data_IF_842460030196
#
_entry.id   IF_842460030196
#
_cell.length_a   1.000
_cell.length_b   1.000
_cell.length_c   1.000
_cell.angle_alpha   90.00
_cell.angle_beta   90.00
_cell.angle_gamma   90.00
#
_symmetry.space_group_name_H-M   'P 1'
#
loop_
_entity.id
_entity.type
_entity.pdbx_description
1 polymer ?
#
# COMPACT_ATOMS: atom_id res chain seq x y z
N UNK A 1 52.20 -21.34 45.58
CA UNK A 1 50.84 -21.04 45.48
C UNK A 1 51.18 -19.79 43.95
N UNK A 2 49.89 -20.01 43.44
CA UNK A 2 49.88 -19.06 41.87
C UNK A 2 49.35 -17.73 42.03
N UNK A 3 50.23 -17.11 41.36
CA UNK A 3 49.48 -15.99 41.12
C UNK A 3 47.84 -15.07 40.65
N UNK A 4 47.11 -14.96 41.08
CA UNK A 4 46.68 -13.85 39.76
C UNK A 4 46.93 -12.14 39.52
N UNK A 5 47.00 -12.03 38.69
CA UNK A 5 46.90 -11.07 37.75
C UNK A 5 46.22 -9.91 37.03
N UNK A 6 45.29 -9.73 37.44
CA UNK A 6 44.34 -8.68 37.08
C UNK A 6 44.78 -7.53 35.63
N UNK A 7 44.16 -7.96 34.61
CA UNK A 7 44.19 -7.80 33.56
C UNK A 7 42.94 -6.29 33.47
N UNK A 8 43.60 -5.13 33.10
CA UNK A 8 42.09 -4.16 32.58
C UNK A 8 42.44 -4.37 31.33
N UNK A 9 41.56 -3.09 30.85
CA UNK A 9 40.31 -2.95 30.26
C UNK A 9 40.06 -3.40 28.74
N UNK A 10 39.34 -3.87 27.72
CA UNK A 10 39.17 -4.04 26.51
C UNK A 10 39.34 -2.65 25.88
N UNK A 11 40.63 -2.45 24.96
CA UNK A 11 40.24 -1.11 23.77
C UNK A 11 39.13 -1.33 23.16
N UNK A 12 39.28 -0.27 22.28
CA UNK A 12 37.81 -0.46 20.95
C UNK A 12 38.17 -0.53 19.90
N UNK A 13 39.47 -1.12 19.76
CA UNK A 13 40.09 -1.69 18.20
C UNK A 13 40.02 -3.02 18.44
N UNK A 14 39.95 -4.14 19.46
CA UNK A 14 39.48 -5.16 19.11
C UNK A 14 38.31 -5.82 19.05
N UNK A 15 37.22 -5.16 18.76
CA UNK A 15 36.16 -5.13 17.61
C UNK A 15 36.22 -4.80 16.13
N UNK A 16 37.04 -4.29 15.79
CA UNK A 16 37.12 -3.80 14.53
C UNK A 16 38.01 -5.31 13.53
N UNK A 17 39.17 -5.65 14.31
CA UNK A 17 40.07 -6.39 14.38
C UNK A 17 39.47 -8.38 13.98
N UNK A 18 38.67 -8.28 14.96
CA UNK A 18 37.56 -9.45 15.15
C UNK A 18 36.15 -9.69 14.13
N UNK A 19 36.09 -8.61 13.64
CA UNK A 19 34.47 -8.74 12.34
C UNK A 19 35.70 -8.78 11.11
N UNK A 20 36.99 -8.03 10.94
CA UNK A 20 38.01 -8.51 9.88
C UNK A 20 38.41 -9.93 10.05
N UNK A 21 38.73 -10.17 11.35
CA UNK A 21 39.26 -11.55 11.06
C UNK A 21 38.21 -12.68 11.23
N UNK A 22 37.21 -12.55 11.30
CA UNK A 22 35.60 -13.76 11.15
C UNK A 22 35.73 -13.88 9.36
N UNK A 23 36.11 -12.20 8.65
CA UNK A 23 35.50 -12.35 7.76
C UNK A 23 36.71 -12.75 6.39
N UNK A 24 37.94 -12.99 6.97
CA UNK A 24 39.03 -13.30 6.30
C UNK A 24 39.05 -15.31 6.25
N UNK A 25 37.96 -16.18 7.03
CA UNK A 25 37.66 -17.16 7.20
C UNK A 25 36.31 -17.73 6.65
N UNK A 26 35.71 -16.58 5.90
CA UNK A 26 34.79 -17.13 4.98
C UNK A 26 35.17 -18.13 3.81
N UNK A 27 34.65 -19.28 3.48
CA UNK A 27 34.59 -19.86 2.15
C UNK A 27 33.89 -19.33 1.54
N UNK A 28 35.60 -18.92 -0.32
CA UNK A 28 34.83 -18.05 -1.17
C UNK A 28 33.27 -18.46 -1.38
N UNK A 29 32.74 -19.88 -1.44
CA UNK A 29 31.49 -19.91 -0.99
C UNK A 29 30.61 -19.55 -0.29
N UNK A 30 30.77 -19.14 0.41
CA UNK A 30 29.88 -18.99 1.66
C UNK A 30 29.79 -17.14 1.27
N UNK A 31 30.67 -16.53 0.75
CA UNK A 31 30.66 -14.94 0.67
C UNK A 31 29.81 -14.72 -0.57
N UNK A 32 29.94 -15.44 -1.70
CA UNK A 32 29.05 -15.55 -3.14
C UNK A 32 27.49 -16.02 -2.29
N UNK A 33 27.02 -16.65 -1.55
CA UNK A 33 25.85 -17.06 -1.30
C UNK A 33 25.43 -15.92 -0.34
N UNK A 34 25.97 -15.40 0.55
CA UNK A 34 25.83 -14.25 1.21
C UNK A 34 25.20 -13.38 0.28
N UNK A 35 26.14 -12.17 -0.73
CA UNK A 35 26.14 -11.57 -1.98
C UNK A 35 24.83 -11.84 -2.84
N UNK A 36 24.61 -13.02 -2.83
CA UNK A 36 23.38 -13.26 -3.67
C UNK A 36 22.02 -13.21 -2.96
N UNK A 37 21.96 -13.64 -1.68
CA UNK A 37 21.12 -13.60 -0.87
C UNK A 37 20.38 -12.22 -0.42
N UNK A 38 21.82 -11.22 -0.34
CA UNK A 38 21.40 -10.37 -0.10
C UNK A 38 21.17 -9.08 -1.07
N UNK A 39 21.20 -9.48 -2.37
CA UNK A 39 20.74 -8.97 -3.74
C UNK A 39 19.59 -9.19 -4.02
N UNK A 40 19.61 -10.31 -3.73
CA UNK A 40 17.77 -10.87 -3.52
C UNK A 40 16.91 -10.20 -3.23
N UNK A 41 17.62 -10.07 -1.66
CA UNK A 41 16.51 -9.19 -0.94
C UNK A 41 16.13 -7.68 -1.03
N UNK A 42 17.39 -7.47 -1.88
CA UNK A 42 17.21 -5.88 -1.87
C UNK A 42 16.86 -5.89 -3.32
N UNK A 43 17.07 -6.51 -4.22
CA UNK A 43 15.56 -6.65 -5.53
C UNK A 43 14.05 -6.81 -4.98
N UNK A 44 13.85 -7.69 -4.30
CA UNK A 44 12.78 -8.37 -3.98
C UNK A 44 11.99 -7.15 -2.57
N UNK A 45 12.76 -6.31 -2.08
CA UNK A 45 12.33 -5.31 -1.04
C UNK A 45 11.72 -3.81 -2.41
N UNK A 46 12.71 -3.77 -3.24
CA UNK A 46 12.42 -2.88 -4.48
C UNK A 46 10.83 -3.31 -5.18
N UNK A 47 11.44 -4.11 -5.74
CA UNK A 47 9.67 -5.04 -5.88
C UNK A 47 8.66 -4.74 -5.29
N UNK A 48 8.52 -5.61 -4.24
CA UNK A 48 7.86 -5.21 -2.96
C UNK A 48 7.10 -3.54 -2.72
N UNK A 49 7.96 -2.86 -2.60
CA UNK A 49 7.81 -1.40 -2.38
C UNK A 49 7.02 -0.86 -3.74
N UNK A 50 7.63 -1.09 -5.01
CA UNK A 50 6.76 -0.75 -6.02
C UNK A 50 5.75 -0.88 -6.28
N UNK A 51 5.03 -2.50 -6.28
CA UNK A 51 4.37 -3.08 -6.14
C UNK A 51 3.09 -2.30 -5.16
N UNK A 52 3.34 -2.48 -3.98
CA UNK A 52 2.77 -2.06 -3.13
C UNK A 52 3.54 -1.14 -2.26
N UNK A 53 3.11 0.30 -2.38
CA UNK A 53 3.59 1.02 -1.49
C UNK A 53 3.50 1.64 -0.33
N UNK A 54 2.51 0.30 0.44
CA UNK A 54 1.77 0.56 1.51
C UNK A 54 2.39 -0.43 2.90
N UNK A 55 3.82 -1.10 2.56
CA UNK A 55 4.41 -2.13 3.16
C UNK A 55 4.58 -1.92 4.43
N UNK A 56 4.69 -0.86 4.99
CA UNK A 56 4.90 -0.30 6.33
C UNK A 56 3.77 0.15 6.99
N UNK A 57 3.53 0.43 8.28
CA UNK A 57 2.24 0.55 9.20
C UNK A 57 2.08 2.27 8.93
N UNK A 58 3.45 3.25 8.40
CA UNK A 58 3.40 4.46 8.42
C UNK A 58 2.40 4.53 6.78
N UNK A 59 3.16 3.77 6.01
CA UNK A 59 2.66 4.22 4.29
C UNK A 59 0.95 3.14 4.42
N UNK A 60 0.82 2.33 5.10
CA UNK A 60 -0.83 2.16 5.59
C UNK A 60 -1.43 3.25 5.93
N UNK A 61 -1.02 4.50 6.56
CA UNK A 61 -2.02 5.72 7.53
C UNK A 61 -2.24 6.49 5.76
N UNK A 62 -1.09 6.41 5.14
CA UNK A 62 -0.67 7.58 3.95
C UNK A 62 -2.08 6.78 2.83
N UNK A 63 -2.18 5.20 2.38
CA UNK A 63 -3.10 4.61 1.89
C UNK A 63 -4.31 5.00 2.49
N UNK A 64 -4.74 5.15 3.66
CA UNK A 64 -5.90 5.37 4.16
C UNK A 64 -6.42 6.56 3.70
N UNK A 65 -5.51 7.86 3.84
CA UNK A 65 -5.75 8.79 3.55
C UNK A 65 -6.23 9.32 1.67
N UNK A 66 -5.49 8.29 1.07
CA UNK A 66 -5.58 8.44 -0.12
C UNK A 66 -7.42 7.94 -0.36
N UNK A 67 -7.75 6.43 0.23
CA UNK A 67 -8.82 6.33 -0.30
C UNK A 67 -9.87 7.16 0.91
N UNK A 68 -9.60 7.88 1.38
CA UNK A 68 -10.65 9.00 2.30
C UNK A 68 -10.60 9.78 1.27
N UNK A 69 -9.37 10.43 0.56
CA UNK A 69 -9.40 11.73 -0.53
C UNK A 69 -10.55 11.10 -1.82
N UNK A 70 -10.16 9.75 -2.15
CA UNK A 70 -11.00 9.54 -3.29
C UNK A 70 -12.32 9.54 -2.83
N UNK A 71 -12.54 8.67 -1.71
CA UNK A 71 -13.82 9.00 -2.02
C UNK A 71 -14.51 10.08 -1.71
N UNK A 72 -14.11 11.22 -1.07
CA UNK A 72 -14.21 12.60 -0.76
C UNK A 72 -14.70 13.53 -2.28
N UNK A 73 -13.97 12.92 -2.47
CA UNK A 73 -13.93 13.36 -4.36
C UNK A 73 -15.10 12.97 -5.08
N UNK A 74 -15.80 11.72 -4.79
CA UNK A 74 -16.83 11.15 -5.66
C UNK A 74 -17.55 11.56 -4.88
N UNK A 75 -18.38 12.00 -3.56
CA UNK A 75 -19.12 12.58 -3.32
C UNK A 75 -19.21 14.46 -3.70
N UNK A 76 -18.29 15.01 -3.33
CA UNK A 76 -18.20 16.29 -3.57
C UNK A 76 -18.69 16.36 -4.98
N UNK A 77 -18.33 15.54 -6.05
CA UNK A 77 -18.50 15.54 -7.40
C UNK A 77 -19.91 14.74 -7.63
N UNK A 78 -20.74 14.33 -6.94
CA UNK A 78 -22.04 13.39 -7.03
C UNK A 78 -21.77 12.59 -8.19
N UNK A 79 -20.89 11.82 -8.42
CA UNK A 79 -20.54 10.16 -8.29
C UNK A 79 -21.26 9.10 -8.37
N UNK A 80 -21.54 8.90 -7.00
CA UNK A 80 -22.23 7.48 -6.86
C UNK A 80 -23.39 8.28 -6.13
N UNK A 81 -24.98 7.27 -6.39
CA UNK A 81 -25.87 7.08 -5.92
C UNK A 81 -26.30 7.04 -4.58
N UNK A 82 -27.37 7.47 -3.85
CA UNK A 82 -26.99 7.58 -2.79
C UNK A 82 -26.63 5.91 -1.65
N UNK A 83 -27.76 4.44 -2.76
CA UNK A 83 -27.35 3.81 -1.87
C UNK A 83 -25.93 3.18 -2.30
N UNK A 84 -24.98 3.78 -3.57
CA UNK A 84 -23.46 3.57 -3.49
C UNK A 84 -22.31 4.01 -2.98
N UNK A 85 -23.07 5.15 -2.55
CA UNK A 85 -21.75 6.13 -1.59
C UNK A 85 -22.64 5.25 0.02
N UNK A 86 -23.52 4.66 0.29
CA UNK A 86 -23.60 3.96 1.55
C UNK A 86 -22.66 2.60 1.54
N UNK A 87 -22.89 1.66 0.65
CA UNK A 87 -22.00 0.57 0.29
C UNK A 87 -20.15 0.87 0.21
N UNK A 88 -20.25 1.71 -0.28
CA UNK A 88 -18.48 2.38 -0.47
C UNK A 88 -18.42 2.97 0.71
N UNK A 89 -18.91 3.43 1.57
CA UNK A 89 -18.90 4.00 3.11
C UNK A 89 -18.46 2.82 3.71
N UNK A 90 -19.62 1.83 4.04
CA UNK A 90 -19.07 0.78 4.37
C UNK A 90 -18.17 -0.35 4.18
N UNK A 91 -17.97 -0.42 3.22
CA UNK A 91 -16.49 -1.22 2.86
C UNK A 91 -14.95 0.16 3.46
N UNK A 92 -15.47 1.78 2.98
CA UNK A 92 -14.43 1.88 3.88
C UNK A 92 -13.86 2.24 4.87
N UNK A 93 -15.34 2.30 6.18
CA UNK A 93 -15.19 1.67 7.37
C UNK A 93 -14.68 0.90 8.05
N UNK A 94 -15.01 -0.61 7.11
CA UNK A 94 -14.48 -1.89 7.21
C UNK A 94 -13.10 -1.66 7.38
N UNK A 95 -12.21 -0.82 6.18
CA UNK A 95 -10.82 -1.58 5.64
C UNK A 95 -10.33 -0.35 6.52
N UNK A 96 -10.98 0.94 7.33
CA UNK A 96 -10.67 1.49 8.07
C UNK A 96 -9.99 0.77 9.54
N UNK A 97 -11.23 -0.42 9.89
CA UNK A 97 -10.85 -0.95 11.33
C UNK A 97 -10.19 -1.86 10.72
N UNK A 98 -9.75 -2.35 9.95
CA UNK A 98 -8.62 -3.55 9.57
C UNK A 98 -7.42 -2.86 9.95
N UNK A 99 -7.35 -1.84 9.33
CA UNK A 99 -5.66 -0.91 9.32
C UNK A 99 -5.61 -0.83 11.06
N UNK A 100 -6.44 -0.02 11.49
CA UNK A 100 -6.32 0.01 12.73
C UNK A 100 -5.70 -1.50 13.52
N UNK A 101 -6.59 -2.39 13.13
CA UNK A 101 -6.01 -3.30 13.81
C UNK A 101 -4.84 -4.45 13.33
N UNK A 102 -4.17 -3.56 12.13
CA UNK A 102 -3.19 -3.73 11.91
C UNK A 102 -1.88 -3.01 12.47
N UNK A 103 -2.36 -2.39 12.79
CA UNK A 103 -2.04 -0.44 13.61
C UNK A 103 -1.48 -1.43 15.04
N UNK A 104 -2.12 -1.98 15.99
CA UNK A 104 -2.79 -2.28 17.15
C UNK A 104 -1.66 -3.71 17.12
N UNK A 105 -1.55 -4.80 16.13
CA UNK A 105 -0.82 -5.63 16.17
C UNK A 105 0.71 -5.52 16.04
N UNK A 106 0.81 -4.38 15.22
CA UNK A 106 2.13 -4.13 14.84
C UNK A 106 2.80 -3.40 16.48
N UNK A 107 2.26 -3.21 17.12
CA UNK A 107 2.78 -2.05 18.29
C UNK A 107 2.95 -3.54 19.37
N UNK A 108 2.20 -4.51 19.09
CA UNK A 108 2.06 -5.63 20.02
C UNK A 108 3.25 -6.81 19.74
N UNK A 109 3.34 -6.48 18.89
CA UNK A 109 4.47 -7.87 18.14
C UNK A 109 5.91 -7.27 18.52
N UNK A 110 6.81 -8.18 19.12
CA UNK A 110 7.72 -7.90 19.49
C UNK A 110 8.82 -7.74 18.06
N UNK A 111 10.33 -6.13 18.43
CA UNK A 111 10.88 -5.90 16.94
C UNK A 111 11.02 -6.93 16.38
N UNK A 112 11.03 -6.99 15.41
CA UNK A 112 11.58 -8.34 14.53
C UNK A 112 12.94 -7.41 13.79
N UNK A 113 13.80 -8.42 13.45
CA UNK A 113 15.16 -7.72 12.55
C UNK A 113 14.61 -6.99 11.61
N UNK A 114 13.88 -7.76 10.92
CA UNK A 114 13.48 -7.15 9.71
C UNK A 114 12.56 -5.62 9.93
N UNK A 115 11.95 -5.40 10.90
CA UNK A 115 11.20 -3.93 11.13
C UNK A 115 12.44 -3.06 11.89
N UNK A 116 13.05 -3.72 12.12
CA UNK A 116 14.63 -2.88 12.58
C UNK A 116 15.42 -2.38 11.47
N UNK A 117 15.55 -3.29 10.45
CA UNK A 117 16.32 -3.03 9.18
C UNK A 117 15.44 -2.46 8.33
N UNK A 118 14.61 -2.80 7.85
CA UNK A 118 13.90 -1.65 6.53
C UNK A 118 12.34 -1.98 7.11
N UNK A 119 12.06 -1.72 8.26
CA UNK A 119 10.79 -1.13 8.64
C UNK A 119 9.23 -2.36 8.06
N UNK A 120 10.16 -3.73 7.72
CA UNK A 120 8.72 -4.09 7.59
C UNK A 120 8.41 -5.27 8.70
N UNK A 121 7.49 -5.61 8.91
CA UNK A 121 6.76 -6.74 10.09
C UNK A 121 6.27 -8.00 9.18
N UNK A 122 7.28 -8.76 9.20
CA UNK A 122 6.90 -9.96 8.53
C UNK A 122 5.53 -10.67 8.43
N UNK A 123 5.44 -10.85 9.37
CA UNK A 123 3.88 -11.44 10.28
C UNK A 123 2.57 -10.74 9.91
N UNK A 124 2.77 -9.29 9.94
CA UNK A 124 1.21 -8.33 9.05
C UNK A 124 1.66 -8.04 7.17
N UNK A 125 3.25 -8.48 6.87
CA UNK A 125 3.33 -8.42 5.43
C UNK A 125 2.11 -8.67 4.36
N UNK A 126 1.92 -10.23 4.63
CA UNK A 126 0.45 -10.95 3.75
C UNK A 126 -0.82 -10.50 4.25
N UNK A 127 -1.20 -9.87 5.54
CA UNK A 127 -2.24 -8.95 5.72
C UNK A 127 -2.57 -7.34 5.37
N UNK A 128 -1.02 -6.77 5.14
CA UNK A 128 -1.21 -5.74 4.08
C UNK A 128 -1.53 -5.53 3.36
N UNK A 129 -0.70 -6.39 2.92
CA UNK A 129 -0.96 -6.93 1.51
C UNK A 129 -1.93 -7.16 1.05
N UNK A 130 -2.62 -7.98 1.24
CA UNK A 130 -4.29 -8.58 1.07
C UNK A 130 -5.65 -7.11 1.56
N UNK A 131 -5.21 -6.32 2.37
CA UNK A 131 -5.68 -5.31 2.88
C UNK A 131 -5.92 -4.13 1.57
N UNK A 132 -4.47 -3.93 1.34
CA UNK A 132 -4.19 -3.10 0.18
C UNK A 132 -4.34 -3.34 -1.15
N UNK A 133 -5.06 -4.96 -1.45
CA UNK A 133 -5.63 -4.99 -2.83
C UNK A 133 -7.09 -5.07 -2.33
N UNK A 134 -7.92 -4.64 -1.31
CA UNK A 134 -8.96 -4.89 -1.01
C UNK A 134 -9.23 -3.33 -1.22
N UNK A 135 -8.25 -2.07 -1.03
CA UNK A 135 -8.16 -0.90 -0.94
C UNK A 135 -8.27 -0.49 -2.32
N UNK A 136 -7.44 -1.25 -3.49
CA UNK A 136 -7.11 -0.78 -4.93
C UNK A 136 -8.38 -0.69 -5.82
N UNK A 137 -8.73 -2.49 -4.72
CA UNK A 137 -10.45 -2.81 -5.59
C UNK A 137 -11.82 -2.05 -5.02
N UNK A 138 -11.71 -1.00 -4.22
CA UNK A 138 -12.84 -0.56 -3.60
C UNK A 138 -12.23 1.09 -4.04
N UNK A 139 -11.03 1.62 -4.08
CA UNK A 139 -10.65 2.89 -5.31
C UNK A 139 -10.65 2.84 -6.98
N UNK A 140 -10.94 1.44 -7.46
CA UNK A 140 -11.34 1.13 -8.07
C UNK A 140 -13.21 1.17 -8.83
N UNK A 141 -13.34 0.61 -7.72
CA UNK A 141 -14.82 0.68 -7.66
C UNK A 141 -15.58 2.10 -7.94
N UNK A 142 -15.35 2.94 -6.98
CA UNK A 142 -15.43 4.50 -6.56
C UNK A 142 -15.23 4.88 -8.57
N UNK A 143 -13.83 5.22 -8.98
CA UNK A 143 -13.44 5.42 -9.94
C UNK A 143 -14.38 5.38 -11.17
N UNK A 144 -14.83 3.73 -11.27
CA UNK A 144 -15.67 2.80 -11.93
C UNK A 144 -16.93 3.68 -12.01
N UNK A 145 -17.60 4.26 -11.04
CA UNK A 145 -18.35 4.82 -10.60
C UNK A 145 -18.76 5.93 -11.18
N UNK A 146 -17.72 6.74 -10.91
CA UNK A 146 -17.49 8.26 -11.50
C UNK A 146 -17.49 8.17 -12.90
N UNK A 147 -17.15 6.83 -13.96
CA UNK A 147 -17.31 7.43 -15.39
C UNK A 147 -18.98 7.10 -15.95
N UNK A 148 -19.25 6.57 -15.23
CA UNK A 148 -21.26 6.31 -15.82
C UNK A 148 -21.63 7.44 -15.83
N UNK A 149 -22.04 8.37 -14.51
CA UNK A 149 -23.45 9.57 -15.30
C UNK A 149 -22.75 10.34 -15.94
N UNK A 150 -21.30 10.39 -17.21
CA UNK A 150 -21.27 11.47 -17.78
C UNK A 150 -21.74 10.61 -19.09
N UNK A 151 -21.83 9.94 -19.19
CA UNK A 151 -22.42 8.56 -20.54
C UNK A 151 -23.87 8.53 -20.18
N UNK A 152 -24.47 8.27 -19.36
CA UNK A 152 -25.72 8.61 -18.95
C UNK A 152 -26.67 10.07 -19.25
N UNK A 153 -25.98 10.65 -18.83
CA UNK A 153 -25.73 12.42 -19.15
C UNK A 153 -26.37 12.90 -20.41
N UNK A 154 -24.97 12.21 -20.97
CA UNK A 154 -24.88 12.83 -22.94
C UNK A 154 -25.56 11.72 -23.80
N UNK A 155 -25.87 10.73 -23.44
CA UNK A 155 -26.84 9.67 -23.41
C UNK A 155 -28.52 10.64 -24.01
N UNK A 156 -29.04 10.90 -22.51
CA UNK A 156 -30.47 11.83 -22.20
C UNK A 156 -30.05 12.91 -23.77
N UNK A 157 -29.24 13.56 -23.49
CA UNK A 157 -28.76 15.14 -23.98
C UNK A 157 -29.64 14.79 -25.79
N UNK A 158 -28.55 13.38 -26.26
CA UNK A 158 -28.48 13.19 -27.73
C UNK A 158 -30.10 12.61 -27.34
N UNK A 159 -30.46 11.95 -27.02
CA UNK A 159 -31.87 11.46 -27.23
C UNK A 159 -33.05 13.00 -27.24
N UNK A 160 -32.84 13.97 -26.52
CA UNK A 160 -33.52 15.04 -26.30
C UNK A 160 -33.16 15.96 -27.74
N UNK A 161 -32.09 16.29 -27.93
CA UNK A 161 -31.99 16.42 -29.29
C UNK A 161 -32.54 15.82 -30.25
N UNK A 162 -32.21 14.32 -30.38
CA UNK A 162 -33.02 13.93 -31.43
C UNK A 162 -34.86 14.18 -32.11
N UNK A 163 -35.27 13.69 -30.71
CA UNK A 163 -36.82 14.15 -30.54
C UNK A 163 -37.30 15.83 -30.82
N UNK A 164 -36.34 16.60 -30.48
CA UNK A 164 -36.46 17.89 -30.63
C UNK A 164 -36.59 18.64 -32.11
N UNK A 165 -35.64 17.73 -32.95
CA UNK A 165 -35.29 17.20 -34.40
C UNK A 165 -36.23 17.10 -35.52
N UNK A 166 -37.28 15.95 -34.34
CA UNK A 166 -38.04 15.13 -35.50
C UNK A 166 -39.30 15.92 -34.78
N UNK A 167 -39.34 16.95 -34.35
CA UNK A 167 -40.66 17.92 -33.98
C UNK A 167 -40.42 18.92 -34.68
N UNK A 168 -39.32 19.57 -34.86
CA UNK A 168 -39.51 20.78 -35.81
C UNK A 168 -39.46 19.89 -37.55
N UNK A 169 -38.98 18.68 -37.62
CA UNK A 169 -39.23 18.44 -39.41
C UNK A 169 -40.57 18.20 -39.57
N UNK A 170 -41.39 17.50 -38.52
CA UNK A 170 -43.05 17.69 -38.84
C UNK A 170 -43.65 19.06 -38.73
N UNK A 171 -43.14 19.90 -37.91
CA UNK A 171 -43.37 20.93 -38.46
C UNK A 171 -43.60 21.97 -39.49
N UNK A 172 -42.24 21.48 -40.61
CA UNK A 172 -42.03 22.19 -41.22
C UNK A 172 -42.77 21.61 -42.49
N UNK A 173 -43.20 20.60 -41.81
CA UNK A 173 -43.81 19.15 -43.62
C UNK A 173 -44.85 19.53 -43.54
N UNK A 174 -45.70 20.58 -42.98
CA UNK A 174 -47.44 20.78 -42.62
C UNK A 174 -47.53 22.21 -43.74
N UNK A 175 -46.78 22.84 -43.97
CA UNK A 175 -46.79 24.30 -44.34
C UNK A 175 -46.41 23.85 -45.45
#
# INVERSE_FOLDING_TARGET
MQASSTRAPTSPNDLGLTVVSAVSEVPAGTAVIITITLSVAIFLHRYLRRRYPCVTVVELTKAEGSLDDSFDDAVKNDYLCETEQDNINQMRLRLKHRAAEIRTQSIQAPASIWKKCIGIEVELFTTIIAWYGEVEALEREISASSSIPLVIVEAEKRYRYIIELGRRSMTAAIV
#
